data_IF_989685444907
#
_entry.id   IF_989685444907
#
_cell.length_a   1.000
_cell.length_b   1.000
_cell.length_c   1.000
_cell.angle_alpha   90.00
_cell.angle_beta   90.00
_cell.angle_gamma   90.00
#
_symmetry.space_group_name_H-M   'P 1'
#
loop_
_entity.id
_entity.type
_entity.pdbx_description
1 polymer ?
#
# COMPACT_ATOMS: atom_id res chain seq x y z
N UNK A 1 15.40 10.30 2.31
CA UNK A 1 16.78 10.66 1.52
C UNK A 1 16.61 10.50 0.66
N UNK A 2 16.17 9.59 -0.25
CA UNK A 2 15.88 9.66 -1.74
C UNK A 2 15.57 10.84 -2.45
N UNK A 3 14.13 11.37 -1.59
CA UNK A 3 13.57 12.11 -2.29
C UNK A 3 14.00 13.60 -2.13
N UNK A 4 14.94 14.04 -0.79
CA UNK A 4 15.57 15.38 -0.82
C UNK A 4 16.95 15.11 -1.97
N UNK A 5 17.76 14.07 -2.08
CA UNK A 5 18.17 14.15 -3.20
C UNK A 5 17.58 13.92 -4.74
N UNK A 6 16.15 13.90 -4.92
CA UNK A 6 16.12 14.05 -5.77
C UNK A 6 15.25 15.73 -6.32
N UNK A 7 14.51 16.26 -5.13
CA UNK A 7 14.43 17.63 -5.14
C UNK A 7 15.88 18.88 -4.80
N UNK A 8 16.76 18.06 -4.72
CA UNK A 8 17.93 19.29 -4.70
C UNK A 8 18.75 18.45 -6.33
N UNK A 9 17.89 17.83 -6.82
CA UNK A 9 18.71 17.97 -8.32
C UNK A 9 19.89 16.92 -8.18
N UNK A 10 20.42 16.10 -7.33
CA UNK A 10 21.13 15.64 -7.48
C UNK A 10 21.42 14.50 -8.26
N UNK A 11 20.12 13.64 -7.47
CA UNK A 11 20.06 12.77 -8.51
C UNK A 11 18.54 12.69 -9.71
N UNK A 12 18.79 12.38 -10.98
CA UNK A 12 18.00 12.58 -11.83
C UNK A 12 16.97 11.35 -12.10
N UNK A 13 17.14 10.25 -11.54
CA UNK A 13 16.23 8.53 -11.74
C UNK A 13 16.44 7.87 -10.22
N UNK A 14 15.90 7.16 -9.94
CA UNK A 14 15.69 6.47 -8.70
C UNK A 14 14.99 5.27 -9.39
N UNK A 15 15.93 4.02 -9.08
CA UNK A 15 15.13 2.50 -9.00
C UNK A 15 14.40 2.60 -7.15
N UNK A 16 13.60 2.45 -7.10
CA UNK A 16 13.06 1.62 -5.79
C UNK A 16 12.44 0.23 -6.29
N UNK A 17 12.86 -0.69 -5.79
CA UNK A 17 13.03 -1.99 -5.15
C UNK A 17 12.39 -2.72 -4.04
N UNK A 18 10.62 -3.12 -4.27
CA UNK A 18 10.28 -3.78 -3.16
C UNK A 18 10.18 -5.30 -3.22
N UNK A 19 11.36 -6.21 -2.80
CA UNK A 19 11.22 -7.78 -2.74
C UNK A 19 10.18 -7.71 -1.24
N UNK A 20 9.62 -8.95 -1.45
CA UNK A 20 8.28 -9.13 -0.42
C UNK A 20 8.66 -10.72 -0.36
N UNK A 21 9.09 -11.43 0.53
CA UNK A 21 8.58 -12.50 0.72
C UNK A 21 8.26 -12.70 2.11
N UNK A 22 7.41 -12.53 2.22
CA UNK A 22 5.96 -12.88 3.75
C UNK A 22 6.10 -14.31 3.82
N UNK A 23 5.85 -15.48 3.14
CA UNK A 23 5.35 -16.54 3.41
C UNK A 23 6.19 -17.53 4.30
N UNK A 24 7.71 -16.51 4.63
CA UNK A 24 8.31 -17.76 5.68
C UNK A 24 8.02 -17.35 7.26
N UNK A 25 7.39 -15.74 7.60
CA UNK A 25 6.83 -15.74 8.48
C UNK A 25 5.75 -15.66 8.89
N UNK A 26 4.90 -16.29 8.35
CA UNK A 26 3.21 -16.38 8.70
C UNK A 26 3.27 -17.98 9.34
N UNK A 27 2.59 -17.43 10.31
CA UNK A 27 2.28 -18.84 11.62
C UNK A 27 1.00 -19.74 10.77
N UNK A 28 1.37 -20.89 9.85
CA UNK A 28 0.62 -22.04 9.12
C UNK A 28 -0.56 -22.39 9.57
N UNK A 29 0.10 -22.64 11.79
CA UNK A 29 -1.01 -23.14 12.33
C UNK A 29 -2.11 -22.38 12.79
N UNK A 30 -2.09 -20.94 12.36
CA UNK A 30 -3.30 -20.14 12.71
C UNK A 30 -4.23 -19.59 11.47
N UNK A 31 -5.34 -20.16 11.11
CA UNK A 31 -6.24 -20.34 10.10
C UNK A 31 -6.36 -18.41 9.58
N UNK A 32 -6.33 -17.40 10.48
CA UNK A 32 -6.74 -16.40 10.26
C UNK A 32 -5.93 -15.80 9.18
N UNK A 33 -4.62 -16.05 9.40
CA UNK A 33 -3.35 -15.42 8.84
C UNK A 33 -2.97 -16.61 7.47
N UNK A 34 -2.43 -17.92 8.14
CA UNK A 34 -1.62 -18.61 6.86
C UNK A 34 -2.27 -18.43 5.47
N UNK A 35 -3.47 -18.24 4.73
CA UNK A 35 -3.45 -18.17 3.30
C UNK A 35 -3.90 -17.03 2.62
N UNK A 36 -3.70 -15.87 3.57
CA UNK A 36 -3.54 -14.60 3.41
C UNK A 36 -2.51 -13.88 2.16
N UNK A 37 -1.07 -14.29 3.18
CA UNK A 37 0.13 -13.31 2.60
C UNK A 37 0.36 -14.48 0.74
N UNK A 38 1.17 -13.57 0.17
CA UNK A 38 1.67 -14.44 -1.44
C UNK A 38 3.48 -13.88 -0.98
N UNK A 39 4.18 -13.78 -2.11
CA UNK A 39 5.54 -13.37 -2.14
C UNK A 39 5.68 -12.70 -3.58
N UNK A 40 6.37 -11.68 -3.90
CA UNK A 40 6.54 -11.17 -4.91
C UNK A 40 7.50 -9.67 -4.95
N UNK A 41 7.95 -9.22 -5.66
CA UNK A 41 8.94 -7.78 -5.84
C UNK A 41 8.26 -7.13 -7.38
N UNK A 42 8.10 -5.75 -7.03
CA UNK A 42 8.04 -4.65 -8.17
C UNK A 42 8.87 -3.80 -7.92
N UNK A 43 9.90 -3.62 -8.82
CA UNK A 43 10.70 -2.28 -9.89
C UNK A 43 9.77 -1.30 -9.81
N UNK A 44 10.44 -0.15 -9.38
CA UNK A 44 9.48 1.46 -9.75
C UNK A 44 10.42 2.16 -10.17
N UNK A 45 10.62 2.36 -11.57
CA UNK A 45 11.50 3.96 -11.91
C UNK A 45 10.79 5.01 -11.65
N UNK A 46 11.26 6.30 -10.78
CA UNK A 46 11.16 7.67 -10.60
C UNK A 46 12.19 8.89 -11.15
N UNK A 47 11.48 9.21 -12.35
CA UNK A 47 12.77 10.00 -12.99
C UNK A 47 12.19 11.57 -12.98
N UNK A 48 13.09 12.44 -13.43
CA UNK A 48 12.73 13.44 -13.90
C UNK A 48 12.34 13.47 -15.40
N UNK A 49 12.88 12.36 -16.15
CA UNK A 49 13.43 12.52 -17.73
C UNK A 49 11.60 11.98 -18.33
N UNK A 50 10.89 12.62 -19.16
CA UNK A 50 10.53 12.42 -19.92
C UNK A 50 10.48 11.32 -21.28
N UNK A 51 10.70 10.04 -20.64
CA UNK A 51 11.53 9.44 -22.22
C UNK A 51 10.26 8.18 -21.90
N UNK A 52 9.32 7.93 -21.61
CA UNK A 52 8.71 6.87 -21.75
C UNK A 52 6.60 6.81 -22.25
N UNK A 53 6.05 6.29 -22.93
CA UNK A 53 5.01 7.01 -23.38
C UNK A 53 4.04 6.70 -22.24
N UNK A 54 4.43 5.23 -21.09
CA UNK A 54 3.34 5.25 -19.80
C UNK A 54 3.93 5.66 -18.53
N UNK A 55 3.77 7.21 -18.74
CA UNK A 55 4.40 7.72 -17.69
C UNK A 55 3.24 8.41 -16.57
N UNK A 56 3.11 8.67 -15.83
CA UNK A 56 2.50 9.11 -14.16
C UNK A 56 3.34 10.15 -13.46
N UNK A 57 2.34 11.48 -13.55
CA UNK A 57 3.40 12.57 -12.80
C UNK A 57 2.64 12.35 -11.30
N UNK A 58 3.37 12.28 -10.36
CA UNK A 58 3.19 12.51 -9.38
C UNK A 58 2.76 14.24 -8.43
N UNK A 59 1.53 13.99 -8.27
CA UNK A 59 0.97 15.40 -7.86
C UNK A 59 1.58 16.04 -6.69
N UNK A 60 1.12 15.01 -5.81
CA UNK A 60 1.26 15.10 -4.10
C UNK A 60 1.63 14.13 -3.55
N UNK A 61 2.40 14.22 -2.34
CA UNK A 61 2.40 12.87 -1.42
C UNK A 61 1.87 13.31 0.25
N UNK A 62 1.25 12.17 0.64
CA UNK A 62 0.58 12.13 2.16
C UNK A 62 1.30 10.96 2.73
N UNK A 63 1.90 11.30 4.43
CA UNK A 63 2.03 10.17 5.11
C UNK A 63 1.69 10.33 6.58
N UNK A 64 1.27 9.36 7.28
CA UNK A 64 0.96 9.86 8.36
C UNK A 64 1.92 8.01 9.30
N UNK A 65 2.04 8.20 10.37
CA UNK A 65 1.74 7.02 11.49
C UNK A 65 1.17 7.31 12.82
N UNK A 66 0.63 5.83 13.17
CA UNK A 66 0.19 6.01 14.36
C UNK A 66 0.27 4.72 15.14
N UNK A 67 0.93 4.63 16.73
CA UNK A 67 1.39 3.84 16.84
C UNK A 67 0.28 2.80 17.39
N UNK A 68 0.47 1.33 16.93
CA UNK A 68 -0.59 0.53 17.14
C UNK A 68 0.06 -1.01 17.15
N UNK A 69 -0.35 -1.64 18.03
CA UNK A 69 0.44 -3.29 18.63
C UNK A 69 -0.48 -4.48 17.53
N UNK A 70 -1.74 -3.64 17.10
CA UNK A 70 -2.50 -4.94 16.24
C UNK A 70 -1.69 -5.68 15.17
N UNK A 71 -0.47 -4.88 14.81
CA UNK A 71 0.29 -6.07 13.85
C UNK A 71 1.47 -5.50 14.02
N UNK A 72 2.31 -6.80 14.33
CA UNK A 72 3.75 -6.55 14.27
C UNK A 72 4.34 -7.71 14.07
N UNK A 73 5.58 -8.06 13.82
CA UNK A 73 6.58 -8.82 14.23
C UNK A 73 7.64 -8.69 15.52
N UNK A 74 7.31 -9.30 16.67
CA UNK A 74 8.00 -9.05 17.76
C UNK A 74 9.77 -9.39 17.86
N UNK A 75 10.02 -10.10 17.01
CA UNK A 75 11.60 -10.87 16.83
C UNK A 75 11.94 -10.68 15.03
N UNK A 76 11.54 -11.72 14.81
CA UNK A 76 11.87 -12.32 13.31
C UNK A 76 13.05 -13.03 13.56
N UNK A 77 13.25 -14.05 12.26
CA UNK A 77 14.25 -14.52 12.36
C UNK A 77 15.43 -14.51 12.29
N UNK A 78 15.69 -13.36 11.84
CA UNK A 78 17.01 -12.12 11.78
C UNK A 78 17.16 -11.47 12.58
N UNK A 79 16.38 -11.53 13.91
CA UNK A 79 16.92 -10.64 15.06
C UNK A 79 17.63 -11.30 16.33
N UNK A 80 18.96 -11.72 16.41
CA UNK A 80 19.50 -12.10 17.18
C UNK A 80 20.26 -11.77 18.51
N UNK A 81 20.23 -10.52 18.29
CA UNK A 81 20.98 -9.58 19.33
C UNK A 81 19.78 -10.34 21.23
N UNK A 82 19.08 -10.61 21.33
CA UNK A 82 19.03 -11.01 22.59
C UNK A 82 19.38 -12.80 22.60
N UNK A 83 19.89 -12.98 24.10
CA UNK A 83 20.87 -14.55 24.49
C UNK A 83 19.14 -15.20 24.62
N UNK A 84 17.85 -14.98 24.89
CA UNK A 84 16.90 -15.03 25.75
C UNK A 84 16.39 -16.77 24.66
N UNK A 85 15.39 -17.18 25.09
CA UNK A 85 15.26 -18.84 24.46
C UNK A 85 13.55 -17.67 24.05
N UNK A 86 13.31 -17.61 22.50
CA UNK A 86 12.14 -17.04 22.22
C UNK A 86 11.00 -18.50 21.99
N UNK A 87 9.89 -17.99 21.81
CA UNK A 87 8.94 -19.59 21.43
C UNK A 87 9.02 -19.05 19.56
N UNK A 88 8.38 -20.50 19.01
CA UNK A 88 8.47 -19.85 17.57
C UNK A 88 7.40 -18.79 16.84
N UNK A 89 6.48 -18.44 17.96
CA UNK A 89 5.30 -17.72 17.90
C UNK A 89 5.68 -16.26 17.83
N UNK A 90 7.02 -16.20 18.36
CA UNK A 90 7.42 -14.79 18.78
C UNK A 90 8.39 -13.95 17.54
N UNK A 91 8.75 -15.06 16.60
CA UNK A 91 9.77 -15.20 15.24
C UNK A 91 8.29 -14.93 13.83
N UNK A 92 7.14 -15.17 14.67
CA UNK A 92 6.50 -15.13 13.28
C UNK A 92 5.39 -13.78 13.51
N UNK A 93 4.99 -13.30 12.15
CA UNK A 93 3.97 -12.37 12.02
C UNK A 93 2.62 -12.62 12.99
N UNK A 94 2.38 -11.02 13.71
CA UNK A 94 1.31 -11.48 14.80
C UNK A 94 0.08 -10.38 13.78
N UNK A 95 -1.16 -10.35 13.92
CA UNK A 95 -1.94 -9.73 13.45
C UNK A 95 -3.76 -9.92 14.19
N UNK A 96 -3.96 -8.95 14.74
CA UNK A 96 -5.46 -8.89 15.74
C UNK A 96 -5.87 -8.21 13.99
N UNK A 97 -6.63 -8.98 12.78
CA UNK A 97 -7.27 -8.97 11.82
C UNK A 97 -8.61 -7.90 12.36
N UNK A 98 -10.03 -8.24 13.35
CA UNK A 98 -10.40 -7.67 13.20
C UNK A 98 -10.65 -6.13 14.35
N UNK A 99 -9.36 -6.08 14.57
CA UNK A 99 -9.42 -4.95 15.37
C UNK A 99 -8.43 -3.32 14.04
N UNK A 100 -7.50 -4.47 13.79
CA UNK A 100 -6.62 -4.01 12.11
C UNK A 100 -8.39 -3.44 11.37
N UNK A 101 -9.28 -4.21 10.99
CA UNK A 101 -10.03 -4.39 10.07
C UNK A 101 -10.64 -2.40 10.50
N UNK A 102 -10.93 -2.29 12.01
CA UNK A 102 -12.17 -1.54 12.07
C UNK A 102 -11.10 -0.27 12.26
N UNK A 103 -10.17 -0.01 12.95
CA UNK A 103 -9.20 0.98 13.40
C UNK A 103 -8.53 1.37 11.86
N UNK A 104 -8.11 0.84 10.80
CA UNK A 104 -7.73 1.22 9.66
C UNK A 104 -8.30 1.49 8.39
N UNK A 105 -9.57 0.48 8.14
CA UNK A 105 -10.89 1.03 7.27
C UNK A 105 -10.96 2.75 7.17
N UNK A 106 -11.52 3.17 8.36
CA UNK A 106 -12.18 4.28 8.47
C UNK A 106 -10.86 5.41 8.45
N UNK A 107 -9.54 5.19 9.18
CA UNK A 107 -8.01 6.08 9.03
C UNK A 107 -8.27 6.07 7.59
N UNK A 108 -7.55 5.49 7.13
CA UNK A 108 -7.04 5.15 5.31
C UNK A 108 -8.35 6.10 4.61
N UNK A 109 -9.72 5.73 4.88
CA UNK A 109 -10.42 6.65 4.06
C UNK A 109 -10.22 7.73 4.34
N UNK A 110 -10.68 8.20 5.43
CA UNK A 110 -10.51 9.71 5.92
C UNK A 110 -9.35 10.52 5.85
N UNK A 111 -8.10 9.64 5.54
CA UNK A 111 -6.54 9.81 5.13
C UNK A 111 -6.95 10.27 3.88
N UNK A 112 -7.38 9.70 2.65
CA UNK A 112 -7.00 9.59 1.37
C UNK A 112 -8.06 10.88 1.38
N UNK A 113 -9.43 10.98 1.86
CA UNK A 113 -10.21 12.28 1.94
C UNK A 113 -9.75 13.45 2.09
N UNK A 114 -9.13 13.22 2.75
CA UNK A 114 -8.34 15.02 3.59
C UNK A 114 -7.31 14.71 2.81
N UNK A 115 -6.96 14.00 1.72
CA UNK A 115 -5.80 14.16 0.46
C UNK A 115 -5.73 14.80 -0.88
N UNK A 116 -6.77 13.93 -0.88
CA UNK A 116 -7.45 14.84 -1.88
C UNK A 116 -8.40 16.24 -2.01
N UNK A 117 -8.61 16.65 -0.80
CA UNK A 117 -9.25 17.81 -0.53
C UNK A 117 -8.59 18.76 -0.47
N UNK A 118 -6.78 19.00 0.50
CA UNK A 118 -5.83 19.52 0.11
C UNK A 118 -5.43 20.20 -1.27
N UNK A 119 -5.86 18.86 -1.76
CA UNK A 119 -5.14 19.22 -3.47
C UNK A 119 -6.17 19.80 -4.24
N UNK A 120 -7.50 19.87 -3.20
CA UNK A 120 -8.74 20.45 -4.40
C UNK A 120 -9.30 19.48 -5.68
N UNK A 121 -8.89 18.57 -5.66
CA UNK A 121 -10.00 17.13 -5.74
C UNK A 121 -11.06 16.28 -5.51
N UNK A 122 -11.90 16.36 -6.00
CA UNK A 122 -13.23 15.49 -5.74
C UNK A 122 -13.35 14.07 -5.91
N UNK A 123 -13.30 13.16 -5.08
CA UNK A 123 -13.41 12.18 -5.15
C UNK A 123 -13.96 11.47 -6.45
N UNK A 124 -14.96 11.75 -6.97
CA UNK A 124 -15.63 11.37 -8.27
C UNK A 124 -14.61 11.52 -9.68
N UNK A 125 -13.29 12.86 -9.35
CA UNK A 125 -12.37 12.63 -10.38
C UNK A 125 -11.57 11.75 -9.97
N UNK A 126 -11.32 10.96 -9.42
CA UNK A 126 -10.00 9.89 -9.20
C UNK A 126 -11.00 8.81 -9.99
N UNK A 127 -10.43 8.59 -10.80
CA UNK A 127 -10.23 7.15 -11.80
C UNK A 127 -9.74 5.83 -11.62
N UNK A 128 -9.09 5.56 -10.57
CA UNK A 128 -8.67 4.61 -10.00
C UNK A 128 -7.51 4.60 -8.86
N UNK A 129 -8.15 3.87 -7.62
CA UNK A 129 -7.43 3.32 -6.23
C UNK A 129 -6.66 2.12 -6.52
N UNK A 130 -5.25 2.55 -6.45
CA UNK A 130 -4.31 1.35 -6.34
C UNK A 130 -4.42 1.16 -4.74
N UNK A 131 -4.61 0.29 -3.52
CA UNK A 131 -4.93 0.77 -2.80
C UNK A 131 -3.67 -0.77 -2.14
N UNK A 132 -3.13 -0.58 -0.81
CA UNK A 132 -2.40 -1.65 -0.47
C UNK A 132 -3.40 -3.18 -0.57
N UNK A 133 -3.14 -4.42 -0.48
CA UNK A 133 -3.76 -5.46 -0.64
C UNK A 133 -3.76 -6.46 0.39
N UNK A 134 -4.31 -5.78 1.33
CA UNK A 134 -4.71 -6.35 2.38
C UNK A 134 -5.62 -7.56 2.31
N UNK A 135 -6.78 -6.97 2.12
CA UNK A 135 -8.02 -8.35 2.01
C UNK A 135 -8.60 -7.32 0.72
N UNK A 136 -9.71 -7.91 -0.10
CA UNK A 136 -10.76 -7.39 -0.55
C UNK A 136 -11.88 -6.68 0.02
N UNK A 137 -12.16 -7.01 0.84
CA UNK A 137 -13.09 -6.06 1.71
C UNK A 137 -12.51 -5.05 2.50
N UNK A 138 -11.45 -4.81 2.78
CA UNK A 138 -10.77 -3.73 3.38
C UNK A 138 -10.82 -2.39 2.22
N UNK A 139 -10.19 -3.02 1.09
CA UNK A 139 -9.63 -2.46 -0.55
C UNK A 139 -11.21 -1.35 -0.59
N UNK A 140 -12.28 -2.45 -0.99
CA UNK A 140 -13.76 -2.20 -1.08
C UNK A 140 -14.44 -1.14 -0.15
N UNK A 141 -14.37 -1.23 1.14
CA UNK A 141 -15.06 -0.12 2.39
C UNK A 141 -14.11 1.10 2.11
N UNK A 142 -12.55 0.59 1.86
CA UNK A 142 -11.70 2.45 1.75
C UNK A 142 -12.49 2.55 1.13
N UNK A 143 -12.79 2.57 -0.49
CA UNK A 143 -12.79 3.10 -1.19
C UNK A 143 -14.65 3.53 -1.93
N UNK A 144 -15.32 2.54 -1.14
CA UNK A 144 -16.72 2.93 -0.70
C UNK A 144 -16.98 4.30 -0.20
N UNK A 145 -15.86 4.63 1.19
CA UNK A 145 -16.28 5.35 2.09
C UNK A 145 -15.57 6.85 1.48
N UNK A 146 -14.71 6.72 0.57
CA UNK A 146 -13.98 7.84 0.44
C UNK A 146 -15.14 8.16 -1.28
N UNK A 147 -15.66 7.48 -1.61
CA UNK A 147 -16.63 8.02 -3.09
C UNK A 147 -17.75 8.27 -2.31
N UNK A 148 -17.82 7.56 -0.83
CA UNK A 148 -19.51 8.01 -0.63
C UNK A 148 -20.66 7.16 -1.27
N UNK A 149 -20.14 6.20 -1.88
CA UNK A 149 -21.18 4.91 -2.03
C UNK A 149 -20.39 3.25 -2.09
N UNK A 150 -21.52 2.34 -1.84
CA UNK A 150 -20.85 1.47 -1.80
C UNK A 150 -20.90 0.43 -3.53
N UNK A 151 -21.97 1.46 -4.32
CA UNK A 151 -22.07 1.01 -5.47
C UNK A 151 -21.39 1.65 -6.82
N UNK A 152 -20.32 0.64 -6.93
CA UNK A 152 -19.03 1.73 -7.60
C UNK A 152 -18.82 0.67 -9.03
N UNK A 153 -18.14 1.15 -10.11
CA UNK A 153 -17.38 -0.53 -10.59
C UNK A 153 -15.93 -0.66 -9.94
N UNK A 154 -15.84 -1.87 -10.07
CA UNK A 154 -14.60 -2.68 -9.34
C UNK A 154 -13.92 -2.72 -10.26
N UNK A 155 -13.67 -2.03 -11.31
CA UNK A 155 -12.75 -1.56 -11.69
C UNK A 155 -11.70 -0.68 -11.39
N UNK A 156 -12.35 0.22 -10.78
CA UNK A 156 -11.96 1.28 -9.77
C UNK A 156 -10.90 1.05 -9.14
N UNK A 157 -10.98 0.16 -8.52
CA UNK A 157 -10.37 -0.74 -7.29
C UNK A 157 -10.32 -1.89 -7.56
N UNK A 158 -8.89 -1.99 -8.23
CA UNK A 158 -8.52 -3.69 -8.75
C UNK A 158 -8.11 -4.53 -7.53
N UNK A 159 -7.99 -5.94 -7.30
CA UNK A 159 -7.81 -6.47 -6.44
C UNK A 159 -6.39 -7.67 -6.97
N UNK A 160 -5.59 -7.08 -7.43
CA UNK A 160 -5.08 -8.39 -7.44
C UNK A 160 -4.94 -9.16 -6.41
N UNK A 161 -4.83 -9.23 -5.26
CA UNK A 161 -4.58 -10.17 -3.56
C UNK A 161 -5.54 -11.58 -4.52
N UNK A 162 -6.57 -11.38 -4.76
CA UNK A 162 -7.55 -12.52 -5.63
C UNK A 162 -6.52 -13.87 -6.16
N UNK A 163 -5.27 -12.85 -6.84
CA UNK A 163 -4.19 -13.93 -7.40
C UNK A 163 -3.82 -14.31 -7.05
N UNK A 164 -2.63 -13.25 -6.35
CA UNK A 164 -0.90 -13.11 -5.65
C UNK A 164 -1.28 -12.95 -4.47
N UNK A 165 -2.07 -12.94 -3.73
CA UNK A 165 -2.19 -12.29 -1.68
C UNK A 165 -2.04 -11.61 -1.91
N UNK A 166 -1.78 -10.88 -0.52
CA UNK A 166 -1.02 -9.68 0.32
C UNK A 166 0.52 -10.31 0.03
N UNK A 167 0.82 -9.18 -0.75
CA UNK A 167 2.43 -8.33 -1.29
C UNK A 167 2.54 -8.00 -0.49
N UNK A 168 2.33 -7.77 0.84
CA UNK A 168 2.80 -6.71 2.10
C UNK A 168 2.98 -4.61 1.41
N UNK A 169 4.50 -4.48 1.29
CA UNK A 169 4.27 -3.22 0.78
C UNK A 169 4.70 -3.51 -0.35
N UNK A 170 4.60 -4.18 -1.49
CA UNK A 170 4.38 -4.32 -3.05
C UNK A 170 3.13 -3.85 -3.42
N UNK A 171 2.19 -4.65 -2.51
CA UNK A 171 0.49 -4.60 -2.85
C UNK A 171 -0.02 -3.35 -4.08
N UNK A 172 0.40 -2.89 -3.57
CA UNK A 172 0.22 -1.07 -3.69
C UNK A 172 0.33 -1.06 -5.17
N UNK A 173 1.64 -1.19 -5.66
CA UNK A 173 2.57 -0.71 -6.83
C UNK A 173 2.46 -1.87 -7.65
N UNK A 174 1.74 -3.15 -7.17
CA UNK A 174 2.20 -4.41 -8.29
C UNK A 174 0.20 -4.17 -8.56
N UNK A 175 -0.63 -3.41 -7.80
CA UNK A 175 -1.80 -3.43 -8.61
C UNK A 175 -2.27 -2.19 -9.24
N UNK A 176 -1.05 -1.43 -9.45
CA UNK A 176 -0.48 0.20 -10.04
C UNK A 176 0.27 -0.43 -11.22
N UNK A 177 0.89 -1.62 -11.26
CA UNK A 177 1.72 -2.28 -12.78
C UNK A 177 0.41 -3.13 -13.61
N UNK A 178 -0.10 -3.62 -12.91
CA UNK A 178 -1.51 -4.85 -13.56
C UNK A 178 -2.35 -3.91 -14.20
N UNK A 179 -2.75 -2.24 -13.69
CA UNK A 179 -4.26 -1.61 -14.22
C UNK A 179 -3.77 -0.25 -14.23
N UNK A 180 -2.35 -0.13 -15.03
CA UNK A 180 -1.95 1.13 -15.13
C UNK A 180 -2.62 1.91 -16.77
N UNK A 181 -3.80 1.65 -16.55
CA UNK A 181 -5.34 1.68 -17.76
C UNK A 181 -5.56 2.96 -17.91
N UNK A 182 -5.07 3.84 -17.21
CA UNK A 182 -5.54 5.39 -17.11
C UNK A 182 -5.42 5.98 -18.53
N UNK A 183 -6.23 7.05 -19.23
CA UNK A 183 -5.96 7.98 -20.28
C UNK A 183 -5.19 9.10 -19.78
N UNK A 184 -4.72 9.93 -20.66
CA UNK A 184 -4.26 10.70 -20.32
C UNK A 184 -4.71 12.09 -19.85
N UNK A 185 -4.65 12.69 -18.46
CA UNK A 185 -5.35 13.66 -18.18
C UNK A 185 -5.84 13.34 -16.70
N UNK A 186 -6.25 11.74 -16.23
CA UNK A 186 -6.87 10.88 -15.25
C UNK A 186 -5.93 10.90 -14.26
N UNK A 187 -6.80 10.90 -12.97
CA UNK A 187 -5.80 10.94 -11.76
C UNK A 187 -5.92 9.50 -11.33
N UNK A 188 -5.10 8.95 -10.40
CA UNK A 188 -5.28 7.83 -9.43
C UNK A 188 -4.88 8.06 -8.16
N UNK A 189 -5.12 7.16 -7.50
CA UNK A 189 -4.62 7.13 -6.06
C UNK A 189 -3.49 6.23 -5.44
N UNK A 190 -2.55 6.11 -5.92
CA UNK A 190 -1.51 5.07 -4.60
C UNK A 190 -1.74 5.16 -3.26
N UNK A 191 -2.11 3.97 -2.76
CA UNK A 191 -1.98 4.02 -1.29
C UNK A 191 -1.64 3.07 -0.65
N UNK A 192 -0.59 2.78 0.55
CA UNK A 192 -0.06 1.40 0.93
C UNK A 192 -0.19 2.11 2.89
N UNK A 193 -0.38 1.03 3.26
CA UNK A 193 -0.60 1.21 4.94
C UNK A 193 -0.39 -0.49 4.96
N UNK A 194 0.04 -0.42 6.54
CA UNK A 194 0.45 -1.50 7.56
C UNK A 194 0.87 -1.45 8.79
N UNK A 195 1.53 -2.26 9.76
CA UNK A 195 2.06 -2.01 10.64
C UNK A 195 2.55 -0.40 11.11
N UNK A 196 2.12 -0.04 12.59
CA UNK A 196 2.75 1.22 12.94
C UNK A 196 1.90 1.46 13.19
N UNK A 197 0.50 1.89 13.30
CA UNK A 197 -0.12 2.02 11.42
C UNK A 197 1.05 3.30 10.96
N UNK A 198 1.32 2.89 9.95
CA UNK A 198 1.85 3.80 8.69
C UNK A 198 0.77 3.87 7.35
N UNK A 199 0.25 4.87 7.17
CA UNK A 199 -0.25 5.49 5.73
C UNK A 199 0.44 6.38 4.77
N UNK A 200 0.73 5.85 3.96
CA UNK A 200 1.36 6.77 2.58
C UNK A 200 0.43 6.86 1.58
N UNK A 201 -0.40 8.25 0.96
CA UNK A 201 -0.78 8.08 -0.14
C UNK A 201 -0.16 8.83 -1.43
N UNK A 202 -0.15 8.76 -2.22
CA UNK A 202 0.33 9.72 -4.11
C UNK A 202 -0.71 9.68 -4.51
N UNK A 203 -0.84 10.79 -4.86
CA UNK A 203 -1.97 11.60 -6.26
C UNK A 203 -0.72 11.34 -7.40
N UNK A 204 -1.31 10.74 -8.48
CA UNK A 204 -0.74 10.67 -9.79
C UNK A 204 -1.48 11.30 -10.52
N UNK A 205 -1.22 11.28 -11.62
CA UNK A 205 -2.05 12.07 -13.29
C UNK A 205 -1.11 11.33 -14.35
N UNK A 206 -1.57 10.71 -14.79
CA UNK A 206 -1.41 10.00 -16.60
C UNK A 206 -1.12 11.24 -17.28
N UNK A 207 -0.12 11.31 -17.66
CA UNK A 207 0.90 12.15 -19.17
C UNK A 207 0.47 12.12 -20.27
#
# INVERSE_FOLDING_TARGET
FCITLFLEKIINTVLVINPEISTPFVNYAKRDIHFIFGDGCVATVISNNKKSNNQYKILDRKLITKFSNNIRSDWSYLVRAASDEKSIEDLLFYQNGNSVFKEVCPMVAEFITTHLKDNNINPPEVSKFWLHQANSRMVNLIVSKVIGTDDFDTSLAPLPIEKFGNLASAGSMFAFNLHNDLEKGDKGIICSFGAGYSVCSIIVEKQ
#
